data_IF_184214682804
#
_entry.id   IF_184214682804
#
_cell.length_a   1.000
_cell.length_b   1.000
_cell.length_c   1.000
_cell.angle_alpha   90.00
_cell.angle_beta   90.00
_cell.angle_gamma   90.00
#
_symmetry.space_group_name_H-M   'P 1'
#
loop_
_entity.id
_entity.type
_entity.pdbx_description
1 polymer ?
#
# COMPACT_ATOMS: atom_id res chain seq x y z
N UNK A 1 33.36 -15.28 -13.58
CA UNK A 1 32.92 -14.06 -14.01
C UNK A 1 30.99 -14.28 -13.62
N UNK A 2 30.67 -15.46 -13.75
CA UNK A 2 29.23 -15.56 -13.78
C UNK A 2 28.37 -15.19 -12.35
N UNK A 3 28.94 -15.18 -10.99
CA UNK A 3 28.74 -15.14 -10.12
C UNK A 3 28.01 -13.45 -9.74
N UNK A 4 29.00 -13.19 -10.10
CA UNK A 4 28.71 -11.55 -10.35
C UNK A 4 27.56 -11.10 -10.91
N UNK A 5 27.34 -11.47 -11.58
CA UNK A 5 25.61 -10.80 -12.86
C UNK A 5 25.21 -11.02 -12.26
N UNK A 6 24.72 -12.67 -11.70
CA UNK A 6 23.79 -13.07 -11.17
C UNK A 6 23.29 -12.27 -9.64
N UNK A 7 24.12 -11.81 -8.79
CA UNK A 7 23.83 -11.13 -7.32
C UNK A 7 23.65 -9.69 -7.70
N UNK A 8 23.91 -8.81 -9.25
CA UNK A 8 23.71 -7.36 -9.25
C UNK A 8 21.94 -8.28 -9.68
N UNK A 9 21.83 -9.04 -10.36
CA UNK A 9 20.30 -9.22 -11.09
C UNK A 9 19.25 -9.56 -9.87
N UNK A 10 19.57 -10.23 -9.04
CA UNK A 10 18.92 -10.74 -7.95
C UNK A 10 18.69 -9.20 -7.12
N UNK A 11 19.82 -8.15 -6.93
CA UNK A 11 19.49 -7.26 -6.06
C UNK A 11 18.61 -6.10 -6.79
N UNK A 12 18.79 -6.15 -8.47
CA UNK A 12 17.86 -5.36 -8.77
C UNK A 12 16.74 -5.63 -8.68
N UNK A 13 16.28 -6.79 -9.57
CA UNK A 13 14.56 -7.44 -9.02
C UNK A 13 14.24 -7.37 -7.54
N UNK A 14 15.17 -7.56 -6.28
CA UNK A 14 14.59 -7.12 -5.13
C UNK A 14 14.40 -5.91 -4.92
N UNK A 15 14.99 -4.48 -5.15
CA UNK A 15 14.74 -3.47 -5.43
C UNK A 15 13.52 -3.24 -6.32
N UNK A 16 12.84 -3.80 -7.74
CA UNK A 16 11.92 -3.42 -8.27
C UNK A 16 10.30 -3.90 -7.62
N UNK A 17 10.87 -5.12 -6.85
CA UNK A 17 9.72 -5.59 -6.12
C UNK A 17 9.48 -5.02 -4.66
N UNK A 18 10.38 -4.24 -4.33
CA UNK A 18 9.95 -3.51 -2.91
C UNK A 18 9.46 -2.39 -3.33
N UNK A 19 9.86 -1.40 -4.23
CA UNK A 19 9.10 -0.48 -4.62
C UNK A 19 8.06 -0.88 -5.27
N UNK A 20 7.43 -1.74 -6.05
CA UNK A 20 5.63 -2.43 -6.85
C UNK A 20 5.52 -2.71 -5.41
N UNK A 21 5.56 -3.53 -4.15
CA UNK A 21 5.19 -3.66 -3.42
C UNK A 21 4.43 -2.54 -2.34
N UNK A 22 5.27 -1.39 -1.99
CA UNK A 22 4.55 -0.22 -1.72
C UNK A 22 4.04 0.54 -2.58
N UNK A 23 4.46 0.39 -3.27
CA UNK A 23 3.40 1.34 -4.94
C UNK A 23 1.65 0.54 -4.52
N UNK A 24 1.82 -0.43 -4.99
CA UNK A 24 0.48 -1.29 -4.80
C UNK A 24 -0.32 -0.93 -3.37
N UNK A 25 0.32 -0.89 -2.71
CA UNK A 25 0.11 -0.40 -0.85
C UNK A 25 -0.19 0.73 -0.91
N UNK A 26 0.27 1.46 -1.48
CA UNK A 26 0.07 3.31 -1.28
C UNK A 26 -1.09 3.66 -2.68
N UNK A 27 -1.11 3.26 -3.35
CA UNK A 27 -2.01 3.51 -4.33
C UNK A 27 -3.53 2.86 -3.81
N UNK A 28 -3.77 1.55 -3.17
CA UNK A 28 -5.19 1.32 -2.68
C UNK A 28 -5.27 1.99 -1.31
N UNK A 29 -4.37 2.37 -0.56
CA UNK A 29 -4.35 3.28 0.46
C UNK A 29 -5.44 4.40 -0.31
N UNK A 30 -4.71 5.34 -1.67
CA UNK A 30 -4.93 6.62 -1.91
C UNK A 30 -6.29 6.61 -2.48
N UNK A 31 -6.86 5.48 -3.39
CA UNK A 31 -7.80 5.37 -3.69
C UNK A 31 -8.86 4.73 -2.56
N UNK A 32 -8.98 4.07 -1.56
CA UNK A 32 -9.98 4.14 -0.51
C UNK A 32 -10.06 5.63 0.09
N UNK A 33 -9.23 5.92 0.57
CA UNK A 33 -9.07 7.76 0.56
C UNK A 33 -10.29 8.22 -0.08
N UNK A 34 -9.75 8.63 -1.42
CA UNK A 34 -10.08 9.27 -2.12
C UNK A 34 -11.78 8.93 -2.39
N UNK A 35 -12.45 7.50 -2.42
CA UNK A 35 -13.29 7.25 -2.00
C UNK A 35 -14.11 7.71 -1.07
N UNK A 36 -13.77 8.05 0.45
CA UNK A 36 -14.73 7.70 1.75
C UNK A 36 -14.50 9.25 1.35
N UNK A 37 -13.72 9.74 1.02
CA UNK A 37 -13.75 11.77 0.48
C UNK A 37 -14.71 12.11 -0.21
N UNK A 38 -14.40 11.74 -0.99
CA UNK A 38 -15.78 11.45 -1.77
C UNK A 38 -17.18 11.37 -1.57
N UNK A 39 -17.63 10.26 -0.55
CA UNK A 39 -18.73 9.76 0.38
C UNK A 39 -19.14 10.74 1.27
N UNK A 40 -17.91 11.63 1.72
CA UNK A 40 -18.46 12.65 2.73
C UNK A 40 -18.79 13.95 1.96
N UNK A 41 -18.04 14.78 0.95
CA UNK A 41 -18.43 15.87 0.01
C UNK A 41 -19.76 15.28 -0.23
N UNK A 42 -20.14 14.46 -0.87
CA UNK A 42 -21.15 13.75 -1.24
C UNK A 42 -22.61 14.08 -0.72
N UNK A 43 -22.36 13.66 0.89
CA UNK A 43 -23.25 13.62 1.75
C UNK A 43 -23.74 15.14 2.34
N UNK A 44 -22.28 15.91 2.81
CA UNK A 44 -22.28 17.32 3.06
C UNK A 44 -22.91 18.58 1.93
N UNK A 45 -22.89 17.75 0.91
CA UNK A 45 -23.25 18.98 0.18
C UNK A 45 -25.07 18.53 -0.43
N UNK A 46 -25.51 17.42 -0.11
CA UNK A 46 -27.09 16.92 -0.08
C UNK A 46 -28.08 17.12 1.14
N UNK A 47 -27.24 17.99 1.76
CA UNK A 47 -28.10 18.42 3.20
C UNK A 47 -28.96 18.00 4.06
N UNK A 48 -28.34 16.58 3.99
CA UNK A 48 -28.91 15.25 4.92
C UNK A 48 -28.95 15.85 6.78
N UNK A 49 -29.66 16.63 7.02
CA UNK A 49 -29.46 16.86 8.63
C UNK A 49 -29.83 15.88 9.23
N UNK A 50 -30.93 15.11 8.81
CA UNK A 50 -31.41 14.17 9.61
C UNK A 50 -31.17 12.70 9.35
N UNK A 51 -30.29 12.03 9.87
CA UNK A 51 -29.84 10.68 9.42
C UNK A 51 -28.43 9.85 9.90
N UNK A 52 -28.18 10.13 11.07
CA UNK A 52 -27.47 9.94 11.95
C UNK A 52 -26.68 8.45 11.58
N UNK A 53 -27.76 7.53 11.69
CA UNK A 53 -27.62 6.03 11.07
C UNK A 53 -27.31 6.05 9.44
N UNK A 54 -27.83 6.81 8.29
CA UNK A 54 -27.66 6.90 7.02
C UNK A 54 -26.35 7.41 6.77
N UNK A 55 -26.02 8.44 7.40
CA UNK A 55 -24.62 9.26 7.16
C UNK A 55 -23.41 8.27 7.66
N UNK A 56 -23.92 7.50 8.88
CA UNK A 56 -22.83 6.14 9.77
C UNK A 56 -23.19 5.26 8.27
N UNK A 57 -23.88 4.91 7.79
CA UNK A 57 -24.34 3.60 6.48
C UNK A 57 -23.40 4.51 5.59
N UNK A 58 -23.16 5.14 4.91
CA UNK A 58 -22.67 5.78 3.70
C UNK A 58 -21.08 6.22 3.92
N UNK A 59 -20.85 6.49 5.06
CA UNK A 59 -19.48 7.27 5.11
C UNK A 59 -18.99 5.64 6.07
N UNK A 60 -19.66 4.82 6.30
CA UNK A 60 -18.88 3.31 7.17
C UNK A 60 -17.79 3.26 6.25
N UNK A 61 -16.29 2.71 6.79
CA UNK A 61 -15.83 1.90 5.59
C UNK A 61 -16.48 0.30 5.80
N UNK A 62 -16.63 0.03 4.88
CA UNK A 62 -17.34 -1.28 4.73
C UNK A 62 -16.49 -2.54 5.30
N UNK A 63 -16.83 -3.40 5.66
CA UNK A 63 -15.92 -4.81 5.71
C UNK A 63 -14.78 -5.02 4.86
N UNK A 64 -15.30 -5.02 3.20
CA UNK A 64 -14.22 -5.03 2.14
C UNK A 64 -13.23 -3.86 2.60
N UNK A 65 -13.74 -2.98 2.77
CA UNK A 65 -12.79 -1.58 2.62
C UNK A 65 -11.85 -1.70 4.20
N UNK A 66 -12.28 -2.27 5.27
CA UNK A 66 -11.47 -2.66 6.24
C UNK A 66 -10.00 -3.49 5.60
N UNK A 67 -10.66 -4.61 5.22
CA UNK A 67 -9.55 -6.05 4.55
C UNK A 67 -9.12 -4.97 3.48
N UNK A 68 -9.55 -4.47 2.90
CA UNK A 68 -8.55 -3.58 1.55
C UNK A 68 -7.65 -2.79 2.20
N UNK A 69 -7.62 -1.59 3.12
CA UNK A 69 -6.55 -0.95 4.22
C UNK A 69 -5.89 -1.82 4.59
N UNK A 70 -6.14 -3.16 5.56
CA UNK A 70 -4.91 -3.97 6.12
C UNK A 70 -4.16 -4.68 5.10
N UNK A 71 -4.97 -5.00 4.07
CA UNK A 71 -3.69 -5.32 2.63
C UNK A 71 -3.07 -4.75 2.19
N UNK A 72 -3.62 -3.41 1.94
CA UNK A 72 -2.29 -2.53 1.64
C UNK A 72 -1.79 -1.99 2.73
N UNK A 73 -1.65 -2.09 3.67
CA UNK A 73 -0.79 -1.57 4.90
C UNK A 73 0.36 -3.33 5.05
N UNK A 74 -0.32 -4.57 4.86
CA UNK A 74 0.92 -5.44 4.61
C UNK A 74 1.42 -5.10 3.53
N UNK A 75 0.99 -4.65 2.38
CA UNK A 75 1.87 -4.70 1.07
C UNK A 75 2.92 -3.65 1.41
N UNK A 76 2.71 -2.59 2.06
CA UNK A 76 3.78 -1.50 2.46
C UNK A 76 4.85 -2.10 3.16
N UNK A 77 4.32 -2.75 4.50
CA UNK A 77 5.44 -3.29 5.01
C UNK A 77 6.12 -4.63 5.03
N UNK A 78 5.46 -4.97 3.95
CA UNK A 78 6.30 -5.98 2.87
C UNK A 78 7.40 -5.89 2.35
N UNK A 79 7.02 -4.58 1.06
CA UNK A 79 7.91 -3.66 0.57
C UNK A 79 9.15 -3.44 1.08
N UNK A 80 8.59 -2.15 2.55
CA UNK A 80 9.70 -1.72 3.39
C UNK A 80 10.95 -3.24 3.92
N UNK A 81 10.18 -4.37 4.31
CA UNK A 81 10.83 -5.33 4.44
C UNK A 81 11.80 -5.88 4.01
N UNK A 82 11.22 -6.07 2.42
CA UNK A 82 12.29 -6.44 1.06
C UNK A 82 13.25 -5.41 1.34
N UNK A 83 13.17 -4.16 0.90
CA UNK A 83 13.90 -2.94 1.07
C UNK A 83 15.11 -2.55 2.36
N UNK A 84 14.64 -3.12 3.42
CA UNK A 84 15.77 -3.25 4.76
C UNK A 84 16.59 -4.43 4.13
N UNK A 85 15.65 -5.64 3.77
CA UNK A 85 16.66 -6.90 3.48
C UNK A 85 18.19 -6.87 2.76
N UNK A 86 17.35 -5.68 1.32
CA UNK A 86 18.29 -5.36 0.32
C UNK A 86 19.20 -4.76 0.55
N UNK A 87 19.19 -3.76 2.12
CA UNK A 87 20.29 -3.05 2.47
C UNK A 87 21.12 -3.47 3.57
N UNK A 88 20.34 -4.50 4.28
CA UNK A 88 21.35 -5.12 5.33
C UNK A 88 21.93 -6.39 4.86
N UNK A 89 21.79 -6.95 3.61
CA UNK A 89 22.65 -7.93 2.98
C UNK A 89 23.85 -7.01 2.34
N UNK A 90 24.85 -7.34 2.56
CA UNK A 90 25.98 -6.46 1.88
C UNK A 90 26.22 -7.32 0.70
N UNK A 91 26.64 -6.73 -0.26
CA UNK A 91 27.21 -7.37 -1.47
C UNK A 91 28.36 -7.92 -1.00
N UNK A 92 28.55 -9.58 -0.79
CA UNK A 92 29.45 -9.91 -0.81
C UNK A 92 30.81 -9.37 -1.19
N UNK A 93 31.70 -8.62 -0.91
CA UNK A 93 32.71 -8.08 -1.62
C UNK A 93 33.59 -9.60 -1.74
N UNK A 94 33.70 -9.89 -3.17
CA UNK A 94 34.70 -10.97 -3.42
C UNK A 94 35.96 -11.13 -2.59
N UNK A 95 36.36 -12.23 -2.43
CA UNK A 95 37.52 -12.62 -1.84
C UNK A 95 37.82 -13.79 -3.07
#
# INVERSE_FOLDING_TARGET
MGNFEEQTELRQSKGLLAAVLCGIGFVVCATLIASLTSRYFWVEDSGLEEGTAVFSHLVSVTPAERGLFAFAGLLFVLGVAVWIWRLATPASAGK
#
